data_IF_577144648435
#
_entry.id   IF_577144648435
#
_cell.length_a   1.000
_cell.length_b   1.000
_cell.length_c   1.000
_cell.angle_alpha   90.00
_cell.angle_beta   90.00
_cell.angle_gamma   90.00
#
_symmetry.space_group_name_H-M   'P 1'
#
loop_
_entity.id
_entity.type
_entity.pdbx_description
1 polymer ?
#
# COMPACT_ATOMS: atom_id res chain seq x y z
N UNK A 1 -34.48 67.42 39.05
CA UNK A 1 -33.84 67.88 39.75
C UNK A 1 -32.05 67.53 39.54
N UNK A 2 -31.42 68.39 38.58
CA UNK A 2 -30.13 68.80 38.64
C UNK A 2 -29.17 69.69 39.32
N UNK A 3 -28.10 69.29 39.75
CA UNK A 3 -26.78 70.54 40.13
C UNK A 3 -25.76 69.43 40.24
N UNK A 4 -24.59 69.92 40.17
CA UNK A 4 -23.57 69.79 39.78
C UNK A 4 -22.65 70.04 41.27
N UNK A 5 -21.30 69.37 41.34
CA UNK A 5 -20.15 70.39 42.19
C UNK A 5 -19.70 68.98 43.44
N UNK A 6 -18.32 68.48 43.16
CA UNK A 6 -17.01 69.30 42.86
C UNK A 6 -16.47 69.13 44.26
N UNK A 7 -15.23 67.99 44.40
CA UNK A 7 -13.91 67.89 45.06
C UNK A 7 -13.73 67.36 46.16
N UNK A 8 -13.21 66.42 46.61
CA UNK A 8 -12.45 66.22 47.72
C UNK A 8 -11.35 65.16 47.29
N UNK A 9 -9.88 65.81 47.47
CA UNK A 9 -9.04 65.04 47.02
C UNK A 9 -8.06 64.47 48.49
N UNK A 10 -7.58 62.81 48.28
CA UNK A 10 -6.79 61.84 48.33
C UNK A 10 -6.37 61.69 50.56
N UNK A 11 -5.99 60.78 50.91
CA UNK A 11 -5.57 59.41 50.31
C UNK A 11 -5.23 58.04 51.66
N UNK A 12 -4.85 57.75 51.54
CA UNK A 12 -3.95 56.50 50.48
C UNK A 12 -4.05 54.88 50.71
N UNK A 13 -3.69 54.22 49.57
CA UNK A 13 -3.98 52.90 49.13
C UNK A 13 -3.37 52.29 50.21
N UNK A 14 -3.64 51.21 50.52
CA UNK A 14 -3.79 49.88 51.08
C UNK A 14 -3.75 48.83 50.13
N UNK A 15 -2.87 48.35 49.83
CA UNK A 15 -3.19 47.14 48.51
C UNK A 15 -3.82 45.34 48.85
N UNK A 16 -4.75 45.29 48.23
CA UNK A 16 -5.11 43.36 48.30
C UNK A 16 -4.96 43.12 46.82
N UNK A 17 -3.95 42.94 46.54
CA UNK A 17 -3.99 41.76 44.75
C UNK A 17 -4.75 41.10 45.14
N UNK A 18 -5.25 40.57 43.82
CA UNK A 18 -5.43 39.15 43.79
C UNK A 18 -4.52 38.88 42.05
N UNK A 19 -3.49 38.53 42.15
CA UNK A 19 -2.66 37.39 41.88
C UNK A 19 -3.58 36.38 40.77
N UNK A 20 -4.12 37.11 40.13
CA UNK A 20 -4.90 35.90 38.87
C UNK A 20 -3.79 36.26 38.03
N UNK A 21 -2.65 35.38 37.92
CA UNK A 21 -1.51 34.86 37.31
C UNK A 21 -2.73 34.46 35.49
N UNK A 22 -2.85 35.13 34.67
CA UNK A 22 -2.86 34.40 33.30
C UNK A 22 -2.08 33.33 33.10
N UNK A 23 -2.71 32.19 33.75
CA UNK A 23 -1.74 30.44 33.32
C UNK A 23 -2.09 31.07 31.79
N UNK A 24 -1.94 31.14 30.49
CA UNK A 24 -1.93 30.60 29.09
C UNK A 24 -1.91 29.83 29.23
N UNK A 25 -3.12 28.86 29.45
CA UNK A 25 -2.79 27.30 29.04
C UNK A 25 -2.02 27.24 27.94
N UNK A 26 -0.75 26.90 28.31
CA UNK A 26 0.12 26.35 26.86
C UNK A 26 -0.90 25.26 26.04
N UNK A 27 -1.36 25.60 25.28
CA UNK A 27 -2.53 25.05 24.41
C UNK A 27 -1.49 23.35 23.95
N UNK A 28 -1.81 22.31 24.30
CA UNK A 28 -0.85 21.23 24.00
C UNK A 28 -0.58 20.89 22.39
N UNK A 29 -0.95 21.89 21.78
CA UNK A 29 -0.63 22.00 19.85
C UNK A 29 0.16 23.52 19.88
N UNK A 30 0.84 23.72 20.94
CA UNK A 30 1.88 24.89 20.59
C UNK A 30 3.49 23.97 20.10
N UNK A 31 3.85 22.62 21.03
CA UNK A 31 5.16 22.53 20.44
C UNK A 31 5.39 22.02 19.54
N UNK A 32 6.17 22.12 18.51
CA UNK A 32 6.57 21.89 16.99
C UNK A 32 6.88 20.99 16.59
N UNK A 33 7.32 20.18 17.70
CA UNK A 33 7.97 18.48 18.07
C UNK A 33 6.80 17.17 17.90
N UNK A 34 5.66 17.82 18.49
CA UNK A 34 4.75 17.00 18.85
C UNK A 34 3.84 17.50 17.54
N UNK A 35 3.49 18.93 17.05
CA UNK A 35 3.23 18.96 15.78
C UNK A 35 3.91 17.87 14.58
N UNK A 36 5.32 18.29 14.92
CA UNK A 36 5.92 17.48 13.76
C UNK A 36 6.35 15.99 13.55
N UNK A 37 5.43 15.09 14.86
CA UNK A 37 5.13 13.44 15.26
C UNK A 37 3.88 13.30 14.73
N UNK A 38 2.71 14.06 14.85
CA UNK A 38 1.22 14.08 14.52
C UNK A 38 1.31 14.49 13.02
N UNK A 39 1.94 15.01 12.38
CA UNK A 39 2.18 14.96 10.21
C UNK A 39 2.54 14.11 10.14
N UNK A 40 4.17 13.42 10.83
CA UNK A 40 4.39 11.74 10.29
C UNK A 40 3.12 11.34 10.25
N UNK A 41 3.01 10.89 11.52
CA UNK A 41 1.67 9.61 11.68
C UNK A 41 0.55 9.61 10.81
N UNK A 42 0.03 10.85 10.47
CA UNK A 42 -0.88 11.33 9.59
C UNK A 42 -0.27 10.82 8.10
N UNK A 43 0.78 11.18 7.91
CA UNK A 43 0.99 10.61 6.80
C UNK A 43 1.66 9.06 6.64
N UNK A 44 1.98 8.19 7.50
CA UNK A 44 2.30 7.01 7.58
C UNK A 44 0.44 6.29 7.64
N UNK A 45 -0.09 6.71 8.75
CA UNK A 45 -1.85 6.31 7.64
C UNK A 45 -2.08 6.45 6.54
N UNK A 46 -1.84 7.64 5.96
CA UNK A 46 -2.47 8.00 4.73
C UNK A 46 -1.65 6.84 3.69
N UNK A 47 -0.49 6.85 3.59
CA UNK A 47 0.72 5.76 3.11
C UNK A 47 0.05 4.43 3.11
N UNK A 48 0.08 4.01 4.20
CA UNK A 48 -0.60 2.92 4.91
C UNK A 48 -1.76 2.52 3.95
N UNK A 49 -2.86 2.99 4.62
CA UNK A 49 -4.30 3.00 3.72
C UNK A 49 -4.21 3.10 2.20
N UNK A 50 -3.73 3.75 1.63
CA UNK A 50 -3.38 3.51 0.01
C UNK A 50 -2.82 2.45 -0.36
N UNK A 51 -1.59 1.98 0.20
CA UNK A 51 -1.03 0.70 -0.21
C UNK A 51 -2.20 -0.60 0.08
N UNK A 52 -2.32 -0.64 1.52
CA UNK A 52 -4.22 -1.45 1.47
C UNK A 52 -4.78 -1.38 0.84
N UNK A 53 -5.18 -0.32 -0.29
CA UNK A 53 -6.46 -0.19 -1.29
C UNK A 53 -5.28 -0.96 -2.83
N UNK A 54 -4.30 -0.35 -2.96
CA UNK A 54 -3.71 -1.05 -4.01
C UNK A 54 -3.30 -2.36 -4.04
N UNK A 55 -3.46 -2.76 -2.68
CA UNK A 55 -3.35 -4.11 -2.51
C UNK A 55 -4.37 -4.81 -2.60
N UNK A 56 -5.97 -4.54 -2.40
CA UNK A 56 -7.07 -4.60 -2.64
C UNK A 56 -7.46 -5.07 -4.17
N UNK A 57 -7.01 -4.24 -4.87
CA UNK A 57 -7.13 -3.77 -6.07
C UNK A 57 -6.31 -4.70 -7.09
N UNK A 58 -5.18 -4.94 -6.76
CA UNK A 58 -4.21 -5.80 -7.40
C UNK A 58 -4.81 -7.32 -7.17
N UNK A 59 -5.17 -8.02 -6.04
CA UNK A 59 -6.08 -8.90 -5.82
C UNK A 59 -6.81 -9.45 -6.49
N UNK A 60 -7.98 -7.90 -6.87
CA UNK A 60 -8.97 -8.37 -7.76
C UNK A 60 -8.68 -8.27 -9.20
N UNK A 61 -7.54 -7.43 -9.87
CA UNK A 61 -7.36 -7.15 -10.95
C UNK A 61 -6.70 -8.34 -11.42
N UNK A 62 -5.46 -9.06 -10.60
CA UNK A 62 -4.61 -9.95 -11.10
C UNK A 62 -5.20 -11.28 -11.43
N UNK A 63 -5.97 -11.43 -12.97
CA UNK A 63 -5.88 -12.50 -13.18
C UNK A 63 -6.51 -12.24 -15.03
N UNK A 64 -6.10 -13.72 -15.54
CA UNK A 64 -6.40 -13.51 -16.77
C UNK A 64 -4.83 -14.44 -17.50
N UNK A 65 -5.08 -14.43 -18.27
CA UNK A 65 -4.19 -15.26 -19.15
C UNK A 65 -2.64 -14.74 -19.05
N UNK A 66 -1.57 -15.89 -18.95
CA UNK A 66 0.10 -15.34 -18.91
C UNK A 66 0.59 -16.28 -20.26
N UNK A 67 1.27 -16.67 -20.80
CA UNK A 67 2.25 -17.87 -21.41
C UNK A 67 3.39 -17.55 -20.37
N UNK A 68 3.75 -18.92 -19.52
CA UNK A 68 4.66 -19.67 -18.88
C UNK A 68 5.56 -20.25 -19.66
N UNK A 69 6.72 -20.39 -19.32
CA UNK A 69 8.05 -20.61 -20.45
C UNK A 69 7.97 -22.34 -19.46
N UNK A 70 7.74 -22.98 -19.80
CA UNK A 70 8.53 -24.44 -18.87
C UNK A 70 10.33 -24.05 -18.56
N UNK A 71 10.52 -24.94 -17.89
CA UNK A 71 11.84 -25.57 -17.52
C UNK A 71 12.71 -26.35 -18.48
N UNK A 72 11.41 -27.29 -18.97
CA UNK A 72 12.26 -28.72 -19.72
C UNK A 72 12.01 -27.91 -21.48
N UNK A 73 10.86 -27.12 -21.97
CA UNK A 73 10.84 -26.95 -22.95
C UNK A 73 10.92 -25.75 -23.41
N UNK A 74 11.42 -25.30 -24.49
CA UNK A 74 11.74 -23.89 -24.56
C UNK A 74 10.57 -22.97 -25.46
N UNK A 75 9.15 -23.33 -25.49
CA UNK A 75 7.80 -23.30 -26.09
C UNK A 75 7.70 -22.52 -24.62
N UNK A 76 6.92 -21.37 -24.89
CA UNK A 76 6.14 -20.87 -23.82
C UNK A 76 4.20 -21.38 -24.38
N UNK A 77 3.80 -21.84 -22.95
CA UNK A 77 2.51 -22.31 -22.84
C UNK A 77 1.42 -21.46 -22.42
N UNK A 78 0.19 -20.88 -22.69
CA UNK A 78 -0.65 -19.92 -22.69
C UNK A 78 -1.01 -20.86 -21.33
N UNK A 79 -1.62 -20.48 -19.93
CA UNK A 79 -2.53 -20.77 -18.81
C UNK A 79 -2.78 -19.69 -18.53
N UNK A 80 -3.86 -20.08 -17.60
CA UNK A 80 -5.02 -18.98 -16.44
C UNK A 80 -4.22 -18.69 -15.61
N UNK A 81 -3.91 -17.47 -15.57
CA UNK A 81 -3.13 -17.22 -13.75
C UNK A 81 -4.37 -16.00 -13.15
N UNK A 82 -4.01 -16.58 -11.83
CA UNK A 82 -5.18 -15.37 -11.03
C UNK A 82 -4.26 -15.59 -9.59
N UNK A 83 -4.44 -14.38 -9.19
CA UNK A 83 -4.26 -14.14 -7.53
C UNK A 83 -5.08 -14.58 -6.31
N UNK A 84 -4.34 -14.84 -5.36
CA UNK A 84 -5.34 -15.45 -4.39
C UNK A 84 -5.01 -15.60 -2.83
N UNK A 85 -5.32 -15.30 -1.86
CA UNK A 85 -5.44 -15.37 -0.34
C UNK A 85 -5.74 -16.57 0.21
N UNK A 86 -4.77 -17.55 0.46
CA UNK A 86 -4.90 -18.36 1.23
C UNK A 86 -4.33 -17.85 3.10
N UNK A 87 -5.61 -18.89 4.03
CA UNK A 87 -4.80 -18.49 5.18
C UNK A 87 -3.75 -18.74 5.95
N UNK A 88 -2.79 -20.13 5.08
CA UNK A 88 -1.71 -20.67 5.70
C UNK A 88 -0.10 -19.81 4.59
N UNK A 89 -0.76 -19.60 3.36
CA UNK A 89 0.57 -19.45 2.69
C UNK A 89 0.27 -17.60 2.49
N UNK A 90 -0.82 -16.51 2.62
CA UNK A 90 -0.96 -15.68 2.39
C UNK A 90 -1.00 -15.39 0.74
N UNK A 91 -0.68 -14.36 0.51
CA UNK A 91 -0.89 -13.83 -1.02
C UNK A 91 -0.18 -14.88 -1.87
N UNK A 92 -0.97 -15.90 -3.09
CA UNK A 92 -0.52 -17.20 -3.88
C UNK A 92 -0.29 -16.53 -5.73
N UNK A 93 0.57 -16.61 -6.23
CA UNK A 93 -0.14 -16.67 -7.56
C UNK A 93 -0.28 -18.04 -7.85
N UNK A 94 -1.34 -18.75 -8.76
CA UNK A 94 -2.20 -19.31 -8.80
C UNK A 94 -2.24 -19.65 -10.48
N UNK A 95 -1.96 -20.64 -11.13
CA UNK A 95 -2.32 -21.50 -12.46
C UNK A 95 -2.75 -22.51 -12.80
N UNK A 96 -3.55 -22.75 -13.55
CA UNK A 96 -4.07 -24.11 -14.20
C UNK A 96 -3.74 -24.96 -15.38
N UNK A 97 -3.28 -25.82 -15.31
CA UNK A 97 -2.75 -26.98 -15.94
C UNK A 97 -3.79 -27.40 -16.73
N UNK A 98 -3.62 -26.58 -18.73
CA UNK A 98 -4.71 -27.65 -19.23
C UNK A 98 -5.71 -26.96 -19.71
N UNK A 99 -5.83 -25.28 -18.49
CA UNK A 99 -6.60 -24.19 -18.72
C UNK A 99 -6.21 -23.09 -19.28
N UNK A 100 -6.95 -21.98 -20.22
CA UNK A 100 -6.19 -21.10 -20.61
C UNK A 100 -6.83 -20.10 -20.11
N UNK A 101 -7.86 -20.68 -20.30
CA UNK A 101 -9.03 -19.14 -20.13
C UNK A 101 -9.66 -19.21 -18.97
N UNK A 102 -9.32 -20.12 -18.13
CA UNK A 102 -10.00 -20.18 -16.63
C UNK A 102 -11.25 -20.82 -16.79
N UNK A 103 -11.81 -21.57 -17.60
CA UNK A 103 -13.55 -22.07 -17.53
C UNK A 103 -13.77 -23.30 -17.60
N UNK A 104 -12.12 -24.19 -17.12
CA UNK A 104 -12.47 -25.63 -17.00
C UNK A 104 -12.21 -25.89 -15.14
N UNK A 105 -12.80 -26.98 -14.90
CA UNK A 105 -13.44 -26.95 -13.75
C UNK A 105 -12.56 -28.32 -13.38
N UNK A 106 -12.06 -28.84 -14.22
CA UNK A 106 -11.04 -30.39 -13.49
C UNK A 106 -9.84 -29.63 -13.71
N UNK A 107 -9.41 -28.69 -14.10
CA UNK A 107 -7.80 -28.41 -14.22
C UNK A 107 -7.02 -28.68 -13.40
N UNK A 108 -6.46 -29.09 -13.09
CA UNK A 108 -4.90 -28.91 -11.77
C UNK A 108 -4.21 -27.88 -11.61
N UNK A 109 -4.58 -27.03 -10.61
CA UNK A 109 -4.15 -25.97 -10.28
C UNK A 109 -2.71 -25.50 -9.31
N UNK A 110 -1.46 -25.24 -9.78
CA UNK A 110 -0.57 -25.02 -9.29
C UNK A 110 -0.20 -23.53 -8.53
N UNK A 111 0.07 -22.98 -7.33
CA UNK A 111 0.38 -22.67 -6.37
C UNK A 111 1.76 -22.03 -6.39
N UNK A 112 1.75 -20.81 -6.58
CA UNK A 112 3.16 -20.32 -6.36
C UNK A 112 2.98 -19.28 -4.68
N UNK A 113 3.77 -19.41 -3.98
CA UNK A 113 3.38 -18.36 -2.88
C UNK A 113 4.40 -16.86 -3.25
N UNK A 114 3.51 -15.86 -3.04
CA UNK A 114 4.23 -14.44 -3.58
C UNK A 114 5.24 -13.81 -2.75
N UNK A 115 5.29 -14.56 -1.26
CA UNK A 115 6.21 -14.56 -0.45
C UNK A 115 7.39 -15.58 -0.65
N UNK A 116 7.37 -16.29 -1.65
CA UNK A 116 8.48 -17.28 -2.14
C UNK A 116 9.57 -16.41 -3.41
N UNK A 117 8.74 -14.86 -3.77
CA UNK A 117 9.21 -13.93 -4.94
C UNK A 117 10.32 -13.22 -4.37
N UNK A 118 11.32 -13.73 -4.93
CA UNK A 118 13.04 -12.34 -4.47
C UNK A 118 13.08 -11.21 -5.05
N UNK A 119 12.87 -11.33 -6.67
CA UNK A 119 12.88 -10.43 -7.29
C UNK A 119 12.31 -10.26 -8.97
N UNK A 120 11.48 -9.32 -9.43
CA UNK A 120 10.66 -9.27 -10.32
C UNK A 120 11.32 -8.10 -11.48
N UNK A 121 12.07 -8.68 -12.59
CA UNK A 121 12.81 -7.89 -13.74
C UNK A 121 12.17 -8.30 -14.85
N UNK A 122 12.00 -7.12 -15.85
CA UNK A 122 11.46 -7.11 -16.93
C UNK A 122 12.48 -7.32 -18.04
N UNK A 123 12.06 -8.29 -18.60
CA UNK A 123 13.38 -8.58 -19.64
C UNK A 123 13.11 -8.20 -21.52
N UNK A 124 12.13 -7.86 -21.63
CA UNK A 124 11.45 -6.64 -22.90
C UNK A 124 10.27 -6.58 -22.73
N UNK A 125 9.71 -5.22 -22.86
CA UNK A 125 8.93 -4.59 -22.73
C UNK A 125 8.28 -4.88 -24.17
N UNK A 126 9.16 -4.64 -25.51
CA UNK A 126 8.29 -4.80 -27.24
C UNK A 126 7.58 -6.51 -26.94
N UNK A 127 7.97 -7.26 -26.54
CA UNK A 127 7.69 -8.82 -26.17
C UNK A 127 6.87 -8.38 -25.01
N UNK A 128 6.69 -7.92 -24.22
CA UNK A 128 5.36 -8.14 -22.99
C UNK A 128 6.30 -8.98 -22.12
N UNK A 129 7.71 -9.61 -21.54
CA UNK A 129 8.01 -10.79 -21.06
C UNK A 129 8.69 -10.28 -20.16
N UNK A 130 8.66 -10.67 -18.95
CA UNK A 130 9.59 -10.68 -17.49
C UNK A 130 9.83 -11.86 -16.80
N UNK A 131 10.35 -11.51 -16.17
CA UNK A 131 10.96 -12.59 -14.94
C UNK A 131 11.29 -12.67 -13.71
N UNK A 132 10.43 -13.98 -12.81
CA UNK A 132 10.28 -13.70 -11.35
C UNK A 132 11.29 -15.09 -10.63
N UNK A 133 12.36 -14.66 -10.13
CA UNK A 133 13.04 -15.30 -9.27
C UNK A 133 12.41 -15.77 -7.81
N UNK A 134 12.64 -16.99 -7.48
CA UNK A 134 12.21 -17.81 -5.93
C UNK A 134 12.75 -18.49 -5.47
N UNK A 135 12.91 -18.26 -3.90
CA UNK A 135 13.68 -18.93 -3.38
C UNK A 135 13.39 -20.35 -3.20
N UNK A 136 11.85 -20.85 -3.83
CA UNK A 136 11.00 -21.85 -3.84
C UNK A 136 11.92 -22.91 -4.90
N UNK A 137 12.38 -22.61 -5.62
CA UNK A 137 13.57 -23.36 -6.91
C UNK A 137 14.53 -22.62 -7.37
N UNK A 138 15.31 -23.37 -7.74
CA UNK A 138 16.79 -22.93 -8.73
C UNK A 138 16.37 -22.11 -9.62
N UNK A 139 15.83 -21.76 -10.62
CA UNK A 139 15.35 -21.43 -12.18
C UNK A 139 14.03 -20.13 -11.55
N UNK A 140 14.35 -19.11 -12.26
CA UNK A 140 13.49 -18.30 -12.53
C UNK A 140 12.27 -18.42 -13.46
N UNK A 141 10.54 -18.30 -13.10
CA UNK A 141 9.85 -18.34 -14.05
C UNK A 141 10.01 -17.30 -15.04
N UNK A 142 9.29 -17.15 -16.39
CA UNK A 142 9.57 -16.51 -17.32
C UNK A 142 7.96 -16.40 -17.68
N UNK A 143 7.60 -15.20 -17.80
CA UNK A 143 5.87 -14.61 -18.30
C UNK A 143 6.17 -13.98 -19.55
N UNK A 144 4.79 -14.16 -20.48
CA UNK A 144 4.52 -13.12 -21.60
C UNK A 144 3.04 -12.84 -21.48
N UNK A 145 3.32 -11.50 -21.52
CA UNK A 145 1.52 -11.20 -21.48
C UNK A 145 1.23 -11.23 -23.15
N UNK A 146 -0.34 -11.38 -22.92
CA UNK A 146 -0.67 -11.02 -24.38
C UNK A 146 -0.93 -10.03 -25.09
N UNK A 147 -0.98 -9.15 -24.16
CA UNK A 147 -1.12 -7.46 -24.36
C UNK A 147 -0.24 -6.47 -23.77
N UNK A 148 0.15 -5.38 -23.99
CA UNK A 148 0.93 -4.19 -23.45
C UNK A 148 0.05 -3.75 -21.94
N UNK A 149 -1.07 -3.95 -22.15
CA UNK A 149 -2.12 -3.63 -21.32
C UNK A 149 -1.98 -5.13 -19.92
N UNK A 150 -2.08 -6.10 -20.47
CA UNK A 150 -1.66 -6.92 -18.78
C UNK A 150 -0.43 -7.27 -18.65
N UNK A 151 0.51 -6.53 -19.85
CA UNK A 151 2.03 -6.87 -19.03
C UNK A 151 1.86 -5.21 -18.10
N UNK A 152 1.56 -4.42 -18.18
CA UNK A 152 1.73 -3.10 -17.38
C UNK A 152 1.15 -3.58 -16.11
N UNK A 153 -0.33 -4.09 -15.83
CA UNK A 153 -1.13 -4.83 -15.13
C UNK A 153 -0.49 -5.36 -14.16
N UNK A 154 0.42 -6.79 -14.88
CA UNK A 154 0.65 -7.80 -14.08
C UNK A 154 2.14 -7.23 -13.48
N UNK A 155 2.96 -6.27 -13.96
CA UNK A 155 4.30 -5.98 -13.28
C UNK A 155 3.87 -5.00 -12.32
N UNK A 156 2.88 -4.05 -12.46
CA UNK A 156 2.60 -2.52 -11.29
C UNK A 156 2.04 -4.00 -9.96
N UNK A 157 0.75 -4.55 -10.24
CA UNK A 157 0.67 -5.91 -9.68
C UNK A 157 0.99 -6.35 -9.06
N UNK A 158 2.43 -7.15 -9.36
CA UNK A 158 3.11 -7.91 -8.18
C UNK A 158 4.19 -7.11 -7.99
N UNK A 159 4.48 -6.66 -8.24
CA UNK A 159 5.35 -4.86 -7.60
C UNK A 159 4.75 -4.19 -6.27
N UNK A 160 3.27 -4.47 -6.07
CA UNK A 160 2.48 -4.02 -4.90
C UNK A 160 2.77 -4.96 -3.95
N UNK A 161 2.00 -6.50 -4.90
CA UNK A 161 1.81 -7.41 -3.54
C UNK A 161 3.38 -7.77 -3.11
N UNK A 162 4.81 -7.34 -3.65
CA UNK A 162 5.80 -7.89 -2.97
C UNK A 162 6.61 -6.70 -2.01
N UNK A 163 5.65 -6.17 -2.11
CA UNK A 163 6.34 -4.33 -0.86
C UNK A 163 6.37 -4.69 0.27
#
# INVERSE_FOLDING_TARGET
DGIEGGEYRAAPRVAEQPTGAAHAAVSPDTDPRLQQIRRLHAANLIRKSAHEKACADALRSLKGPLFKRSLEMPKFQRRYFHVTTDPIFGVSMCYRVGDSDGNRRDASEKVIPIASFLSLEIMSELRHEFKVETSSRQRPFVFRAESGEDFVKWIEGLQVLMA
#
